data_IF_168347196065
#
_entry.id   IF_168347196065
#
_cell.length_a   1.000
_cell.length_b   1.000
_cell.length_c   1.000
_cell.angle_alpha   90.00
_cell.angle_beta   90.00
_cell.angle_gamma   90.00
#
_symmetry.space_group_name_H-M   'P 1'
#
loop_
_entity.id
_entity.type
_entity.pdbx_description
1 polymer ?
#
# COMPACT_ATOMS: atom_id res chain seq x y z
N UNK A 1 -7.14 35.75 -15.04
CA UNK A 1 -5.87 35.49 -14.54
C UNK A 1 -5.26 34.92 -13.10
N UNK A 2 -5.31 36.29 -12.46
CA UNK A 2 -5.22 36.24 -11.12
C UNK A 2 -5.85 35.35 -10.30
N UNK A 3 -7.05 36.27 -10.33
CA UNK A 3 -8.25 35.10 -9.58
C UNK A 3 -8.84 33.76 -10.12
N UNK A 4 -8.68 33.69 -11.28
CA UNK A 4 -9.31 32.42 -11.60
C UNK A 4 -8.26 30.85 -10.88
N UNK A 5 -6.88 31.74 -10.93
CA UNK A 5 -5.57 31.04 -10.05
C UNK A 5 -6.23 30.40 -9.26
N UNK A 6 -6.38 31.52 -8.07
CA UNK A 6 -7.00 31.38 -6.89
C UNK A 6 -7.93 30.94 -6.60
N UNK A 7 -8.61 30.98 -7.22
CA UNK A 7 -10.42 30.18 -6.99
C UNK A 7 -9.49 28.56 -7.42
N UNK A 8 -8.78 28.35 -8.45
CA UNK A 8 -8.10 26.94 -8.92
C UNK A 8 -7.70 26.18 -7.65
N UNK A 9 -6.57 27.03 -7.12
CA UNK A 9 -6.01 26.82 -6.30
C UNK A 9 -6.52 25.80 -4.77
N UNK A 10 -7.72 27.12 -4.52
CA UNK A 10 -8.63 27.28 -3.07
C UNK A 10 -9.30 25.34 -3.69
N UNK A 11 -9.75 25.35 -5.14
CA UNK A 11 -10.61 24.06 -5.02
C UNK A 11 -10.11 22.98 -4.92
N UNK A 12 -8.49 22.70 -5.34
CA UNK A 12 -7.81 21.55 -5.38
C UNK A 12 -7.42 21.50 -4.13
N UNK A 13 -7.55 22.32 -3.17
CA UNK A 13 -7.36 22.12 -1.39
C UNK A 13 -8.41 21.37 -0.94
N UNK A 14 -9.66 21.78 -1.73
CA UNK A 14 -11.26 21.47 -0.87
C UNK A 14 -10.86 20.18 -1.36
N UNK A 15 -10.99 19.89 -2.42
CA UNK A 15 -10.57 18.32 -3.34
C UNK A 15 -9.83 17.39 -2.18
N UNK A 16 -8.43 17.75 -2.44
CA UNK A 16 -7.58 17.04 -1.95
C UNK A 16 -8.18 16.95 -0.25
N UNK A 17 -8.70 18.14 0.34
CA UNK A 17 -9.09 17.75 2.06
C UNK A 17 -10.47 17.05 2.04
N UNK A 18 -11.36 16.79 0.98
CA UNK A 18 -11.85 15.64 1.01
C UNK A 18 -11.89 14.18 0.69
N UNK A 19 -10.96 14.04 -0.67
CA UNK A 19 -10.29 12.98 -0.57
C UNK A 19 -9.51 12.46 0.46
N UNK A 20 -8.65 13.02 1.14
CA UNK A 20 -8.25 12.57 2.74
C UNK A 20 -9.04 12.01 3.46
N UNK A 21 -9.92 12.90 3.72
CA UNK A 21 -11.08 12.81 4.87
C UNK A 21 -12.16 11.26 4.22
N UNK A 22 -12.33 11.15 3.32
CA UNK A 22 -13.19 9.93 2.59
C UNK A 22 -11.87 8.86 2.72
N UNK A 23 -10.52 8.83 2.36
CA UNK A 23 -9.54 7.89 3.05
C UNK A 23 -9.66 7.43 4.20
N UNK A 24 -10.04 8.17 4.92
CA UNK A 24 -9.77 7.84 6.54
C UNK A 24 -11.12 7.45 6.96
N UNK A 25 -12.48 7.79 6.57
CA UNK A 25 -13.69 7.12 7.01
C UNK A 25 -13.04 5.96 6.20
N UNK A 26 -12.99 5.60 5.15
CA UNK A 26 -12.96 4.29 4.57
C UNK A 26 -11.84 3.13 5.35
N UNK A 27 -10.89 3.68 5.80
CA UNK A 27 -9.93 2.79 6.62
C UNK A 27 -10.72 2.47 7.87
N UNK A 28 -11.17 3.42 8.55
CA UNK A 28 -11.80 3.27 10.08
C UNK A 28 -13.17 2.26 10.00
N UNK A 29 -13.66 1.88 8.89
CA UNK A 29 -14.82 1.09 8.32
C UNK A 29 -14.32 0.01 7.49
N UNK A 30 -12.60 -0.26 7.64
CA UNK A 30 -12.56 -1.43 6.63
C UNK A 30 -12.87 -1.52 5.27
N UNK A 31 -13.37 -0.49 4.71
CA UNK A 31 -13.58 -0.49 3.04
C UNK A 31 -11.98 -0.09 2.30
N UNK A 32 -10.85 -1.03 2.73
CA UNK A 32 -9.54 -0.75 2.22
C UNK A 32 -9.77 -0.53 0.29
N UNK A 33 -10.74 -0.89 -0.11
CA UNK A 33 -10.26 -0.51 -1.79
C UNK A 33 -11.17 0.49 -1.87
N UNK A 34 -12.06 0.82 -1.28
CA UNK A 34 -12.51 2.45 -1.01
C UNK A 34 -11.36 3.90 -0.51
N UNK A 35 -10.66 2.91 -0.01
CA UNK A 35 -9.79 4.17 0.96
C UNK A 35 -8.67 4.04 0.02
N UNK A 36 -8.09 3.07 -1.13
CA UNK A 36 -6.82 3.11 -1.66
C UNK A 36 -7.53 4.07 -2.69
N UNK A 37 -8.65 4.21 -3.36
CA UNK A 37 -9.33 4.92 -4.27
C UNK A 37 -9.19 6.80 -4.16
N UNK A 38 -9.59 6.81 -2.77
CA UNK A 38 -9.95 8.14 -2.31
C UNK A 38 -7.90 8.64 -1.93
N UNK A 39 -7.02 7.51 -1.89
CA UNK A 39 -6.22 8.46 -1.96
C UNK A 39 -5.28 8.42 -2.92
N UNK A 40 -5.86 7.57 -4.23
CA UNK A 40 -5.72 7.52 -5.17
C UNK A 40 -5.90 8.99 -6.04
N UNK A 41 -7.04 9.80 -5.80
CA UNK A 41 -7.38 11.16 -6.24
C UNK A 41 -6.91 11.84 -5.21
N UNK A 42 -6.58 11.69 -4.18
CA UNK A 42 -5.70 12.83 -3.44
C UNK A 42 -4.40 12.77 -3.89
N UNK A 43 -4.25 11.79 -4.41
CA UNK A 43 -2.03 11.98 -4.93
C UNK A 43 -2.58 12.70 -6.45
N UNK A 44 -3.61 12.23 -6.81
CA UNK A 44 -3.39 12.75 -8.58
C UNK A 44 -3.39 14.79 -8.20
N UNK A 45 -3.78 14.88 -7.15
CA UNK A 45 -4.10 16.33 -6.66
C UNK A 45 -2.47 17.05 -6.28
N UNK A 46 -1.98 16.49 -5.24
CA UNK A 46 -0.66 16.27 -4.56
C UNK A 46 0.33 15.09 -4.63
N UNK A 47 0.98 14.95 -5.27
CA UNK A 47 1.73 13.50 -5.29
C UNK A 47 2.53 13.55 -4.34
N UNK A 48 2.90 14.11 -3.42
CA UNK A 48 3.77 14.19 -2.03
C UNK A 48 3.16 14.26 -0.79
N UNK A 49 1.86 14.08 -1.00
CA UNK A 49 0.96 14.23 0.07
C UNK A 49 1.20 12.87 0.93
N UNK A 50 1.88 13.50 2.43
CA UNK A 50 2.03 12.16 3.34
C UNK A 50 1.00 11.39 3.96
N UNK A 51 -0.04 12.31 4.49
CA UNK A 51 -0.95 11.82 4.42
C UNK A 51 -1.92 10.75 3.64
N UNK A 52 -1.70 11.02 2.20
CA UNK A 52 -2.79 10.23 1.04
C UNK A 52 -1.29 8.52 1.02
N UNK A 53 -0.53 9.46 0.93
CA UNK A 53 0.72 8.35 1.05
C UNK A 53 0.84 7.33 1.97
N UNK A 54 0.73 7.62 3.23
CA UNK A 54 0.81 6.79 4.50
C UNK A 54 -0.99 5.61 4.58
N UNK A 55 -1.77 6.55 4.22
CA UNK A 55 -3.11 6.03 4.45
C UNK A 55 -3.19 5.06 3.42
N UNK A 56 -2.73 5.29 2.31
CA UNK A 56 -2.68 4.60 1.04
C UNK A 56 -2.36 3.05 1.32
N UNK A 57 -0.92 2.92 1.68
CA UNK A 57 0.39 1.99 2.39
C UNK A 57 -0.72 1.44 3.83
N UNK A 58 -1.45 2.28 4.57
CA UNK A 58 -2.62 1.59 5.29
C UNK A 58 -3.05 0.30 4.35
N UNK A 59 -3.80 0.70 3.64
CA UNK A 59 -5.03 0.13 2.65
C UNK A 59 -4.22 -1.06 2.26
N UNK A 60 -2.83 -1.09 1.40
CA UNK A 60 -2.15 -2.11 0.81
C UNK A 60 -2.00 -3.17 1.56
N UNK A 61 -1.70 -2.64 3.01
CA UNK A 61 -0.89 -4.12 3.85
C UNK A 61 -2.31 -4.39 4.04
N UNK A 62 -3.87 -4.43 4.15
CA UNK A 62 -5.28 -4.91 4.59
C UNK A 62 -5.45 -5.79 3.27
N UNK A 63 -4.61 -5.01 1.91
CA UNK A 63 -5.70 -5.81 0.77
C UNK A 63 -4.38 -6.66 0.38
N UNK A 64 -3.64 -7.21 1.73
CA UNK A 64 -2.21 -8.22 1.37
C UNK A 64 -1.38 -7.62 0.08
N UNK A 65 -1.12 -6.57 -0.09
CA UNK A 65 -0.25 -5.67 -1.03
C UNK A 65 1.05 -5.23 -0.43
N UNK A 66 1.76 -5.98 0.55
CA UNK A 66 2.84 -5.44 1.43
C UNK A 66 3.93 -4.43 0.48
N UNK A 67 4.36 -4.96 -0.55
CA UNK A 67 4.90 -4.48 -1.75
C UNK A 67 4.72 -3.44 -2.01
N UNK A 68 3.56 -3.24 -2.52
CA UNK A 68 3.13 -1.32 -2.90
C UNK A 68 3.41 -0.28 -1.56
N UNK A 69 2.62 -1.19 -0.77
CA UNK A 69 2.51 -0.33 1.01
C UNK A 69 4.13 0.16 1.19
N UNK A 70 4.78 -0.60 1.20
CA UNK A 70 6.45 -0.26 1.84
C UNK A 70 6.43 0.93 1.03
N UNK A 71 6.33 0.60 -0.14
CA UNK A 71 6.74 1.50 -1.48
C UNK A 71 6.12 3.33 -0.93
N UNK A 72 5.04 2.89 -0.40
CA UNK A 72 4.20 4.20 -0.23
C UNK A 72 4.77 5.16 1.34
N UNK A 73 5.01 4.09 2.13
CA UNK A 73 5.71 4.22 3.41
C UNK A 73 7.31 4.36 3.11
N UNK A 74 7.65 4.35 1.94
CA UNK A 74 9.63 4.48 1.99
C UNK A 74 9.41 6.15 1.34
N UNK A 75 8.73 6.36 0.71
CA UNK A 75 8.35 7.80 0.31
C UNK A 75 7.84 8.57 1.22
N UNK A 76 6.69 8.20 2.07
CA UNK A 76 6.76 8.65 3.07
C UNK A 76 8.02 9.20 3.88
N UNK A 77 8.86 8.18 4.10
CA UNK A 77 10.26 8.17 5.30
C UNK A 77 11.16 9.41 4.81
N UNK A 78 11.35 9.29 2.91
CA UNK A 78 11.71 10.29 2.05
C UNK A 78 11.88 11.32 2.20
N UNK A 79 10.20 11.83 2.44
CA UNK A 79 9.74 13.34 2.98
C UNK A 79 9.70 14.02 3.81
N UNK A 80 9.69 12.55 4.73
CA UNK A 80 9.67 13.45 6.63
C UNK A 80 10.54 11.91 7.23
N UNK A 81 12.06 12.20 6.97
CA UNK A 81 13.27 11.48 8.52
C UNK A 81 12.56 11.36 9.16
N UNK A 82 11.57 12.17 9.63
CA UNK A 82 11.45 12.21 11.65
C UNK A 82 10.11 11.04 11.96
N UNK A 83 9.48 10.63 11.01
CA UNK A 83 7.97 10.11 10.69
C UNK A 83 8.58 8.90 10.94
N UNK A 84 8.31 8.57 12.54
CA UNK A 84 8.50 7.04 12.76
C UNK A 84 7.70 6.45 12.72
N UNK A 85 6.36 6.49 12.78
CA UNK A 85 4.83 6.01 12.11
C UNK A 85 5.10 5.12 10.59
N UNK A 86 6.13 6.37 9.31
CA UNK A 86 6.44 5.39 8.42
C UNK A 86 7.32 4.16 8.53
N UNK A 87 8.26 4.60 9.34
CA UNK A 87 9.44 3.73 9.65
C UNK A 87 9.20 1.71 10.34
N UNK A 88 7.95 2.27 11.24
CA UNK A 88 7.64 1.16 12.06
C UNK A 88 6.77 0.15 10.65
N UNK A 89 5.88 0.85 9.62
CA UNK A 89 5.29 0.25 9.19
C UNK A 89 6.41 -0.52 7.78
N UNK A 90 7.13 0.13 7.60
CA UNK A 90 8.13 -0.28 6.83
C UNK A 90 8.49 -2.00 7.30
N UNK A 91 9.08 -1.74 8.34
CA UNK A 91 9.00 -3.15 9.08
C UNK A 91 7.68 -4.41 9.24
N UNK A 92 6.94 -4.10 9.37
CA UNK A 92 5.85 -5.13 9.30
C UNK A 92 5.59 -5.21 7.76
N UNK A 93 5.79 -4.51 6.61
CA UNK A 93 5.92 -4.99 5.39
C UNK A 93 6.74 -5.92 5.08
N UNK A 94 8.18 -5.65 6.07
CA UNK A 94 9.62 -6.66 5.30
C UNK A 94 9.07 -7.57 6.00
N UNK A 95 8.22 -7.77 7.20
CA UNK A 95 7.77 -9.21 8.13
C UNK A 95 7.00 -9.92 7.23
N UNK A 96 5.64 -9.16 6.89
CA UNK A 96 4.86 -9.79 5.81
C UNK A 96 5.53 -10.66 4.22
N UNK A 97 6.01 -9.67 3.87
CA UNK A 97 6.95 -10.41 2.42
C UNK A 97 7.73 -11.15 2.63
N UNK A 98 8.68 -11.72 3.75
CA UNK A 98 9.68 -13.04 4.18
C UNK A 98 8.87 -13.63 4.64
N UNK A 99 7.49 -13.84 5.01
CA UNK A 99 6.49 -14.85 5.52
C UNK A 99 5.61 -14.99 3.84
N UNK A 100 5.25 -14.32 3.29
CA UNK A 100 4.80 -14.69 1.92
C UNK A 100 5.82 -15.65 1.42
N UNK A 101 7.49 -14.99 1.05
CA UNK A 101 8.31 -16.06 0.57
C UNK A 101 8.78 -17.49 0.74
N UNK A 102 8.70 -17.35 2.07
CA UNK A 102 8.94 -18.48 3.15
C UNK A 102 7.84 -19.77 2.55
N UNK A 103 6.66 -18.80 2.98
CA UNK A 103 5.50 -20.14 2.23
C UNK A 103 5.60 -20.28 0.69
N UNK A 104 5.54 -19.67 -0.18
CA UNK A 104 5.82 -19.83 -1.11
C UNK A 104 7.01 -20.87 -1.68
N UNK A 105 8.44 -20.14 -0.77
CA UNK A 105 9.43 -21.23 -0.85
C UNK A 105 8.79 -22.83 -0.69
N UNK A 106 7.99 -23.36 0.59
CA UNK A 106 7.58 -23.92 1.40
C UNK A 106 7.08 -25.08 0.16
N UNK A 107 6.04 -24.28 -0.38
CA UNK A 107 5.05 -24.76 -1.20
C UNK A 107 5.49 -25.27 -2.34
N UNK A 108 6.76 -24.71 -3.26
CA UNK A 108 7.20 -25.25 -4.46
C UNK A 108 8.37 -26.23 -3.88
N UNK A 109 8.40 -26.43 -2.54
CA UNK A 109 9.48 -27.47 -2.36
C UNK A 109 8.72 -28.81 -2.48
N UNK A 110 7.60 -28.92 -1.68
CA UNK A 110 6.85 -29.94 -1.72
C UNK A 110 6.12 -30.02 -2.96
N UNK A 111 5.58 -29.72 -3.81
CA UNK A 111 4.56 -29.45 -4.93
C UNK A 111 6.29 -30.57 -5.87
N UNK A 112 7.09 -29.83 -5.72
CA UNK A 112 8.61 -30.76 -6.31
C UNK A 112 8.88 -32.03 -5.85
N UNK A 113 8.70 -31.98 -4.64
CA UNK A 113 8.67 -33.82 -3.74
C UNK A 113 7.55 -34.71 -4.18
N UNK A 114 6.40 -34.05 -4.25
CA UNK A 114 4.94 -34.90 -4.52
C UNK A 114 5.50 -35.02 -6.52
N UNK A 115 5.90 -34.44 -6.95
CA UNK A 115 6.05 -34.85 -8.28
C UNK A 115 6.89 -36.09 -8.91
N UNK A 116 8.60 -35.41 -7.91
CA UNK A 116 8.90 -36.51 -7.86
C UNK A 116 8.56 -37.84 -7.58
N UNK A 117 8.21 -37.81 -6.25
CA UNK A 117 7.18 -39.49 -6.23
C UNK A 117 6.40 -40.17 -6.75
N UNK A 118 5.70 -39.30 -7.38
CA UNK A 118 4.80 -39.74 -8.53
C UNK A 118 5.45 -40.16 -9.76
N UNK A 119 6.44 -39.24 -10.64
CA UNK A 119 6.94 -40.27 -11.38
C UNK A 119 7.78 -41.45 -10.82
N UNK A 120 8.38 -41.83 -9.70
CA UNK A 120 8.99 -42.48 -9.41
C UNK A 120 7.54 -43.83 -9.61
N UNK A 121 6.64 -43.60 -8.99
CA UNK A 121 5.74 -44.59 -8.99
C UNK A 121 4.90 -44.68 -10.35
N UNK A 122 5.17 -43.80 -11.77
CA UNK A 122 4.78 -44.49 -12.85
C UNK A 122 5.86 -45.11 -13.53
N UNK A 123 7.11 -45.37 -13.21
CA UNK A 123 7.94 -46.27 -13.41
C UNK A 123 8.51 -47.47 -13.22
N UNK A 124 7.78 -48.14 -12.43
CA UNK A 124 7.43 -49.19 -11.73
C UNK A 124 6.37 -49.95 -12.38
#
# INVERSE_FOLDING_TARGET
AGFENELEEERKALELAGHLNAAMCHLKLNNHLDAKNACDSALGIDPDNQKALFRRGQAYLSLSEPELAKADFEKVAALDSTNKAASAQILICNQKLKEIRSKEKQMYANMFEKFAQKDREVSV
#
